data_IF_222830535431
#
_entry.id   IF_222830535431
#
_cell.length_a   1.000
_cell.length_b   1.000
_cell.length_c   1.000
_cell.angle_alpha   90.00
_cell.angle_beta   90.00
_cell.angle_gamma   90.00
#
_symmetry.space_group_name_H-M   'P 1'
#
loop_
_entity.id
_entity.type
_entity.pdbx_description
1 polymer ?
#
# COMPACT_ATOMS: atom_id res chain seq x y z
N UNK A 1 20.95 4.51 -7.93
CA UNK A 1 19.84 4.97 -7.63
C UNK A 1 18.94 4.92 -8.95
N UNK A 2 17.38 4.91 -8.98
CA UNK A 2 16.66 4.86 -10.47
C UNK A 2 16.49 5.87 -10.85
N UNK A 3 16.37 5.91 -12.20
CA UNK A 3 16.05 7.44 -13.10
C UNK A 3 14.93 8.37 -12.34
N UNK A 4 14.42 7.42 -12.47
CA UNK A 4 12.84 7.98 -11.22
C UNK A 4 12.94 8.84 -10.21
N UNK A 5 14.68 8.08 -9.02
CA UNK A 5 14.67 8.46 -8.06
C UNK A 5 15.61 9.52 -8.13
N UNK A 6 15.95 10.21 -9.43
CA UNK A 6 17.09 11.31 -9.92
C UNK A 6 16.04 11.87 -10.03
N UNK A 7 15.15 12.02 -11.39
CA UNK A 7 14.48 13.02 -11.43
C UNK A 7 13.31 13.15 -10.24
N UNK A 8 12.97 12.94 -9.27
CA UNK A 8 12.25 12.88 -8.47
C UNK A 8 12.49 13.83 -7.67
N UNK A 9 14.00 13.60 -6.88
CA UNK A 9 15.33 13.83 -5.94
C UNK A 9 15.75 15.73 -6.77
N UNK A 10 16.30 15.79 -8.20
CA UNK A 10 16.76 16.51 -8.93
C UNK A 10 15.76 18.12 -9.51
N UNK A 11 14.41 17.61 -10.44
CA UNK A 11 13.74 17.89 -11.23
C UNK A 11 12.82 19.36 -10.84
N UNK A 12 12.79 19.78 -11.41
CA UNK A 12 11.31 20.68 -11.00
C UNK A 12 10.39 20.90 -12.16
N UNK A 13 9.23 20.27 -11.50
CA UNK A 13 7.83 20.42 -12.62
C UNK A 13 7.21 21.79 -12.65
N UNK A 14 7.09 22.09 -13.82
CA UNK A 14 6.13 23.38 -14.61
C UNK A 14 5.15 23.35 -13.98
N UNK A 15 3.94 24.15 -14.07
CA UNK A 15 2.54 24.18 -13.68
C UNK A 15 2.03 23.62 -14.85
N UNK A 16 2.32 23.23 -16.57
CA UNK A 16 1.70 22.45 -17.04
C UNK A 16 1.58 20.80 -16.90
N UNK A 17 3.13 20.22 -16.49
CA UNK A 17 3.22 19.12 -16.09
C UNK A 17 1.90 18.57 -14.93
N UNK A 18 2.15 19.57 -14.04
CA UNK A 18 1.37 19.73 -12.57
C UNK A 18 -0.13 19.25 -13.03
N UNK A 19 -0.62 20.23 -13.80
CA UNK A 19 -1.85 20.29 -14.24
C UNK A 19 -2.58 18.86 -14.73
N UNK A 20 -1.30 18.24 -16.08
CA UNK A 20 -1.39 17.18 -16.66
C UNK A 20 -1.51 16.15 -15.53
N UNK A 21 -0.44 16.02 -14.45
CA UNK A 21 -0.53 14.53 -13.83
C UNK A 21 -1.71 15.04 -12.81
N UNK A 22 -2.64 16.11 -12.42
CA UNK A 22 -3.46 16.22 -11.84
C UNK A 22 -4.98 15.67 -12.35
N UNK A 23 -5.03 15.84 -14.07
CA UNK A 23 -6.34 15.81 -14.64
C UNK A 23 -5.81 14.06 -14.74
N UNK A 24 -4.97 13.88 -15.07
CA UNK A 24 -4.64 12.05 -14.88
C UNK A 24 -5.46 11.76 -13.43
N UNK A 25 -4.66 12.06 -12.53
CA UNK A 25 -5.22 11.40 -11.28
C UNK A 25 -6.68 11.48 -10.96
N UNK A 26 -7.60 13.25 -11.43
CA UNK A 26 -8.85 12.42 -11.78
C UNK A 26 -9.47 11.42 -12.37
N UNK A 27 -8.69 11.36 -13.58
CA UNK A 27 -9.30 10.23 -14.46
C UNK A 27 -8.89 8.86 -13.78
N UNK A 28 -7.65 8.81 -12.94
CA UNK A 28 -7.50 7.23 -12.16
C UNK A 28 -8.87 7.17 -11.00
N UNK A 29 -8.93 8.51 -10.46
CA UNK A 29 -10.27 8.24 -9.23
C UNK A 29 -11.10 8.04 -9.67
N UNK A 30 -11.89 8.86 -10.64
CA UNK A 30 -13.40 8.23 -11.56
C UNK A 30 -13.53 7.24 -11.47
N UNK A 31 -12.22 6.74 -12.78
CA UNK A 31 -12.60 5.08 -13.28
C UNK A 31 -12.32 3.87 -12.65
N UNK A 32 -11.70 4.32 -11.42
CA UNK A 32 -11.58 3.31 -9.96
C UNK A 32 -10.15 2.68 -10.35
N UNK A 33 -9.30 3.29 -11.29
CA UNK A 33 -8.18 2.47 -11.87
C UNK A 33 -7.49 2.18 -10.78
N UNK A 34 -6.22 0.89 -10.36
CA UNK A 34 -5.45 0.32 -9.99
C UNK A 34 -4.71 -0.79 -10.56
N UNK A 35 -3.44 -1.05 -10.42
CA UNK A 35 -2.65 -1.95 -11.33
C UNK A 35 -3.54 -3.02 -11.49
N UNK A 36 -4.56 -3.75 -10.66
CA UNK A 36 -5.21 -5.15 -11.38
C UNK A 36 -6.41 -4.75 -11.16
N UNK A 37 -7.30 -4.70 -12.23
CA UNK A 37 -8.70 -4.08 -12.18
C UNK A 37 -9.79 -5.47 -12.56
N UNK A 38 -9.06 -6.36 -11.97
CA UNK A 38 -9.97 -8.01 -12.69
C UNK A 38 -10.81 -8.68 -11.54
N UNK A 39 -11.00 -7.48 -10.48
CA UNK A 39 -11.98 -8.32 -9.37
C UNK A 39 -13.28 -6.75 -9.40
N UNK A 40 -13.78 -7.17 -8.98
CA UNK A 40 -15.67 -6.45 -8.85
C UNK A 40 -15.39 -5.78 -7.72
N UNK A 41 -15.82 -4.57 -8.65
CA UNK A 41 -16.15 -3.47 -6.52
C UNK A 41 -17.11 -4.02 -6.10
N UNK A 42 -16.71 -4.39 -5.04
CA UNK A 42 -17.93 -5.08 -3.88
C UNK A 42 -17.88 -4.04 -2.59
N UNK A 43 -19.03 -3.25 -2.32
CA UNK A 43 -19.40 -3.15 -0.88
C UNK A 43 -19.54 -4.26 0.04
N UNK A 44 -18.63 -4.03 1.15
CA UNK A 44 -18.40 -4.72 1.70
C UNK A 44 -18.72 -3.78 3.41
N UNK A 45 -19.86 -4.74 4.18
CA UNK A 45 -19.78 -3.85 5.53
C UNK A 45 -19.01 -4.52 6.50
N UNK A 46 -18.15 -3.92 7.15
CA UNK A 46 -17.05 -3.91 8.07
C UNK A 46 -18.04 -3.87 9.47
N UNK A 47 -17.74 -5.16 10.28
CA UNK A 47 -18.58 -5.05 11.83
C UNK A 47 -17.49 -4.21 12.64
N UNK A 48 -17.00 -3.45 12.95
CA UNK A 48 -16.39 -2.71 13.36
C UNK A 48 -16.79 -1.79 14.81
N UNK A 49 -16.39 -1.56 15.55
CA UNK A 49 -16.45 -0.50 16.63
C UNK A 49 -16.68 0.66 16.37
N UNK A 50 -17.11 1.40 17.05
CA UNK A 50 -17.43 3.41 16.87
C UNK A 50 -16.09 3.75 17.08
N UNK A 51 -15.88 4.44 15.89
CA UNK A 51 -14.38 5.55 16.00
C UNK A 51 -13.42 4.03 15.84
N UNK A 52 -13.53 3.00 15.57
CA UNK A 52 -12.56 2.09 15.29
C UNK A 52 -11.48 2.29 14.55
N UNK A 53 -10.18 2.46 14.71
CA UNK A 53 -9.15 3.03 13.65
C UNK A 53 -9.63 1.29 11.80
N UNK A 54 -8.86 1.08 11.27
CA UNK A 54 -9.10 0.43 10.20
C UNK A 54 -7.97 0.96 9.08
N UNK A 55 -7.38 -0.46 9.80
CA UNK A 55 -5.47 -0.51 8.68
C UNK A 55 -6.32 -1.69 7.62
N UNK A 56 -5.32 -1.66 6.55
CA UNK A 56 -5.09 -2.38 5.29
C UNK A 56 -3.69 -2.69 5.25
N UNK A 57 -3.83 -3.96 5.04
CA UNK A 57 -2.41 -4.99 4.99
C UNK A 57 -2.73 -5.19 3.43
N UNK A 58 -2.04 -4.61 1.94
CA UNK A 58 -1.90 -5.50 1.36
C UNK A 58 -1.02 -6.57 0.95
N UNK A 59 -1.27 -7.56 0.66
CA UNK A 59 -0.66 -8.77 0.66
C UNK A 59 0.48 -8.34 -0.62
N UNK A 60 1.82 -8.95 -0.46
CA UNK A 60 2.57 -8.71 -1.35
C UNK A 60 3.23 -10.05 -1.73
N UNK A 61 4.16 -10.00 -3.34
CA UNK A 61 4.55 -11.30 -3.75
C UNK A 61 6.05 -11.71 -3.39
N UNK A 62 6.71 -12.33 -2.51
CA UNK A 62 7.70 -12.33 -1.64
C UNK A 62 8.84 -11.97 -2.22
N UNK A 63 8.87 -12.90 -3.31
CA UNK A 63 9.70 -12.95 -4.85
C UNK A 63 10.04 -12.24 -5.56
N UNK A 64 9.15 -10.94 -5.52
CA UNK A 64 9.34 -9.37 -6.65
C UNK A 64 10.67 -9.04 -5.86
N UNK A 65 11.43 -8.35 -7.35
CA UNK A 65 12.16 -7.63 -6.78
C UNK A 65 12.08 -6.39 -5.74
N UNK A 66 11.02 -5.71 -5.90
CA UNK A 66 10.59 -4.64 -4.99
C UNK A 66 10.56 -5.15 -3.56
N UNK A 67 10.36 -6.37 -3.09
CA UNK A 67 10.69 -7.13 -1.94
C UNK A 67 12.20 -7.15 -1.64
N UNK A 68 12.92 -8.21 -2.51
CA UNK A 68 13.83 -8.52 -2.50
C UNK A 68 14.64 -7.51 -2.44
N UNK A 69 14.91 -5.90 -2.99
CA UNK A 69 15.59 -5.14 -3.05
C UNK A 69 15.35 -3.82 -1.84
N UNK A 70 14.24 -3.69 -1.98
CA UNK A 70 13.11 -2.63 -1.00
C UNK A 70 12.58 -3.26 0.12
N UNK A 71 12.75 -4.09 1.02
CA UNK A 71 12.25 -5.14 1.79
C UNK A 71 12.60 -4.59 3.11
N UNK A 72 13.91 -4.87 3.34
CA UNK A 72 15.09 -4.01 4.24
C UNK A 72 14.65 -5.30 5.20
N UNK A 73 14.44 -6.69 4.92
CA UNK A 73 14.16 -7.49 5.83
C UNK A 73 13.26 -7.29 6.78
N UNK A 74 12.03 -7.06 6.02
CA UNK A 74 10.18 -7.18 5.96
C UNK A 74 9.95 -8.11 5.14
N UNK A 75 9.29 -9.03 6.00
CA UNK A 75 8.21 -9.94 4.65
C UNK A 75 7.18 -9.75 5.55
N UNK A 76 5.88 -10.24 4.60
CA UNK A 76 4.42 -10.20 4.90
C UNK A 76 4.13 -10.75 6.41
N UNK A 77 4.31 -11.52 6.93
CA UNK A 77 4.25 -11.76 8.72
C UNK A 77 4.86 -10.91 9.37
N UNK A 78 6.33 -10.38 9.17
CA UNK A 78 6.54 -9.73 9.87
C UNK A 78 5.86 -8.36 9.59
N UNK A 79 5.44 -8.01 8.68
CA UNK A 79 4.19 -6.88 8.90
C UNK A 79 3.41 -6.87 9.62
N UNK A 80 2.54 -8.21 9.36
CA UNK A 80 1.25 -8.34 10.29
C UNK A 80 1.06 -8.03 11.46
N UNK A 81 2.73 -9.04 12.22
CA UNK A 81 3.38 -8.80 13.67
C UNK A 81 3.57 -7.60 14.68
N UNK A 82 4.48 -6.46 13.45
CA UNK A 82 4.60 -5.41 13.89
C UNK A 82 3.25 -4.18 14.06
N UNK A 83 2.46 -3.96 12.87
CA UNK A 83 1.45 -3.95 12.56
C UNK A 83 0.52 -3.99 13.66
N UNK A 84 0.28 -5.22 14.30
CA UNK A 84 -1.00 -5.68 15.46
C UNK A 84 -0.30 -5.31 16.10
N UNK A 85 1.13 -5.50 16.79
CA UNK A 85 1.77 -5.07 18.24
C UNK A 85 1.93 -3.42 18.93
N UNK A 86 1.59 -2.79 17.72
CA UNK A 86 1.42 -1.19 17.32
C UNK A 86 0.61 -0.84 17.32
N UNK A 87 -0.93 -1.40 17.26
CA UNK A 87 -1.99 -1.18 16.52
C UNK A 87 -2.86 -1.74 17.40
N UNK A 88 -2.91 -2.39 18.97
CA UNK A 88 -3.80 -3.26 19.47
C UNK A 88 -5.22 -3.46 19.44
N UNK A 89 -6.04 -2.38 19.35
CA UNK A 89 -7.13 -2.05 18.78
C UNK A 89 -8.10 -1.70 17.86
N UNK A 90 -6.79 -1.89 16.91
CA UNK A 90 -7.23 -1.74 15.15
C UNK A 90 -8.08 -2.62 14.63
N UNK A 91 -8.77 -2.39 13.91
CA UNK A 91 -9.36 -3.45 13.23
C UNK A 91 -8.65 -3.28 11.63
N UNK A 92 -7.62 -4.78 11.35
CA UNK A 92 -6.97 -4.74 10.41
C UNK A 92 -7.41 -5.72 9.38
N UNK A 93 -7.60 -5.35 8.17
CA UNK A 93 -7.67 -6.03 7.34
C UNK A 93 -6.41 -6.12 6.56
N UNK A 94 -6.64 -7.46 5.95
CA UNK A 94 -6.05 -8.32 5.23
C UNK A 94 -6.85 -8.37 3.88
N UNK A 95 -5.70 -8.21 2.61
CA UNK A 95 -5.85 -8.38 1.29
C UNK A 95 -4.97 -8.87 0.79
N UNK A 96 -5.44 -10.62 0.55
CA UNK A 96 -4.43 -11.03 -0.77
C UNK A 96 -4.10 -11.16 -1.75
N UNK A 97 -3.43 -11.52 -2.22
CA UNK A 97 -2.75 -10.97 -3.81
C UNK A 97 -3.03 -12.06 -4.96
N UNK A 98 -3.94 -11.41 -6.13
CA UNK A 98 -4.16 -12.70 -6.62
C UNK A 98 -3.15 -13.52 -7.36
N UNK A 99 -1.94 -13.31 -7.53
CA UNK A 99 -1.05 -14.31 -8.06
C UNK A 99 -0.17 -15.34 -6.62
N UNK A 100 -0.52 -14.91 -5.57
CA UNK A 100 -0.34 -15.48 -4.42
C UNK A 100 -1.35 -16.70 -4.30
N UNK A 101 -2.68 -16.62 -4.32
CA UNK A 101 -3.81 -17.23 -4.18
C UNK A 101 -4.05 -18.00 -5.46
N UNK A 102 -3.81 -17.70 -6.53
CA UNK A 102 -3.27 -18.82 -7.73
C UNK A 102 -2.53 -19.94 -7.38
N UNK A 103 -1.55 -19.78 -6.77
CA UNK A 103 -0.23 -20.43 -6.60
C UNK A 103 0.80 -20.23 -7.23
N UNK A 104 0.87 -18.86 -8.18
CA UNK A 104 2.06 -18.53 -9.12
C UNK A 104 3.03 -17.63 -8.59
N UNK A 105 2.85 -17.50 -7.61
CA UNK A 105 3.89 -16.73 -7.01
C UNK A 105 3.87 -17.23 -5.50
N UNK A 106 5.34 -16.49 -4.39
CA UNK A 106 5.40 -17.15 -3.34
C UNK A 106 4.71 -15.68 -2.74
N UNK A 107 4.01 -16.12 -1.21
CA UNK A 107 3.47 -14.93 -0.47
C UNK A 107 2.89 -16.04 0.43
N UNK A 108 2.38 -14.97 1.38
CA UNK A 108 1.57 -15.88 3.08
C UNK A 108 0.30 -16.28 2.35
N UNK A 109 0.00 -17.64 3.03
CA UNK A 109 -1.44 -18.33 1.98
C UNK A 109 -1.68 -18.99 3.35
N UNK A 110 -1.29 -19.28 4.89
CA UNK A 110 -2.15 -19.69 5.75
C UNK A 110 -2.81 -18.66 6.26
N UNK A 111 -4.48 -18.77 6.28
CA UNK A 111 -5.18 -17.99 6.63
C UNK A 111 -4.91 -18.15 8.46
N UNK A 112 -5.11 -19.43 8.69
CA UNK A 112 -4.51 -19.58 10.39
C UNK A 112 -3.54 -18.52 11.22
N UNK A 113 -2.44 -18.01 10.04
CA UNK A 113 -1.47 -17.65 10.75
C UNK A 113 -1.57 -15.98 10.65
N UNK A 114 -2.44 -16.26 9.20
CA UNK A 114 -3.02 -14.52 8.95
C UNK A 114 -3.77 -14.09 9.77
N UNK A 115 -4.78 -14.93 10.66
CA UNK A 115 -6.03 -14.23 11.17
C UNK A 115 -5.40 -13.93 12.64
N UNK A 116 -3.92 -14.50 13.06
CA UNK A 116 -3.36 -14.31 14.14
C UNK A 116 -3.37 -12.57 14.72
N UNK A 117 -3.28 -12.16 13.38
CA UNK A 117 -2.69 -10.86 13.50
C UNK A 117 -3.75 -9.68 12.38
N UNK A 118 -4.31 -10.19 12.14
CA UNK A 118 -5.53 -9.15 11.31
C UNK A 118 -7.25 -10.07 11.54
N UNK A 119 -8.23 -8.87 11.80
CA UNK A 119 -9.44 -9.22 11.56
C UNK A 119 -10.47 -9.70 10.51
N UNK A 120 -9.65 -9.79 9.41
CA UNK A 120 -10.17 -10.37 8.48
C UNK A 120 -10.06 -10.43 6.91
N UNK A 121 -9.71 -11.25 6.54
CA UNK A 121 -8.96 -11.70 4.74
C UNK A 121 -10.22 -11.51 4.05
N UNK A 122 -9.60 -10.46 2.88
CA UNK A 122 -10.53 -9.56 1.58
C UNK A 122 -9.79 -11.03 0.70
N UNK A 123 -10.57 -11.20 -0.45
CA UNK A 123 -9.97 -12.00 -1.48
C UNK A 123 -10.82 -11.40 -2.80
N UNK A 124 -11.52 -11.81 -2.87
CA UNK A 124 -11.87 -11.42 -4.37
C UNK A 124 -12.85 -9.75 -4.23
N UNK A 125 -11.64 -9.07 -3.92
CA UNK A 125 -12.36 -7.40 -4.17
C UNK A 125 -11.45 -6.40 -4.33
N UNK A 126 -11.29 -5.75 -5.75
CA UNK A 126 -10.83 -4.73 -5.72
C UNK A 126 -9.84 -3.92 -4.90
N UNK A 127 -8.71 -3.79 -5.28
CA UNK A 127 -7.78 -2.75 -4.28
C UNK A 127 -8.28 -1.26 -3.76
N UNK A 128 -8.96 -0.77 -4.78
CA UNK A 128 -9.96 0.43 -4.77
C UNK A 128 -10.84 0.01 -3.45
N UNK A 129 -12.00 -0.54 -3.71
CA UNK A 129 -12.59 -1.34 -3.12
C UNK A 129 -12.06 -1.10 -1.10
N UNK A 130 -10.63 -2.33 -1.47
CA UNK A 130 -10.32 -2.51 -0.11
C UNK A 130 -9.32 -0.94 0.59
N UNK A 131 -9.45 -0.20 -0.35
CA UNK A 131 -8.85 1.63 0.08
C UNK A 131 -9.70 1.92 0.66
N UNK A 132 -11.26 2.18 -0.14
CA UNK A 132 -11.81 3.02 0.46
C UNK A 132 -12.86 2.64 2.12
N UNK A 133 -12.33 1.70 2.23
CA UNK A 133 -12.72 0.77 3.83
C UNK A 133 -12.10 1.02 4.82
N UNK A 134 -10.78 1.29 4.91
CA UNK A 134 -9.74 1.99 5.40
C UNK A 134 -9.31 3.59 5.89
N UNK A 135 -8.57 3.59 6.76
CA UNK A 135 -8.00 4.87 7.00
C UNK A 135 -6.98 4.81 6.82
N UNK A 136 -5.84 3.28 7.27
CA UNK A 136 -4.23 4.06 7.03
C UNK A 136 -4.45 2.69 5.96
N UNK A 137 -2.98 2.69 5.15
CA UNK A 137 -2.59 1.55 4.38
C UNK A 137 -1.10 1.36 4.96
N UNK A 138 -0.86 -0.24 5.53
CA UNK A 138 0.37 -0.52 6.14
C UNK A 138 1.05 -1.27 4.79
N UNK A 139 2.08 -1.04 4.31
CA UNK A 139 2.70 -1.87 3.50
C UNK A 139 4.56 -1.76 3.31
N UNK A 140 4.77 -2.73 2.42
CA UNK A 140 6.49 -3.04 2.56
C UNK A 140 6.89 -2.10 1.37
N UNK A 141 6.52 -2.29 0.27
CA UNK A 141 7.07 -1.76 -1.15
C UNK A 141 5.55 -2.18 -2.08
N UNK A 142 4.34 -2.57 -1.90
CA UNK A 142 3.04 -2.07 -2.51
C UNK A 142 2.81 -0.99 -3.48
N UNK A 143 2.49 -0.91 -4.29
CA UNK A 143 2.03 -0.31 -5.21
C UNK A 143 0.40 0.43 -4.76
N UNK A 144 -0.07 -0.56 -4.02
CA UNK A 144 -1.07 -0.29 -3.37
C UNK A 144 -1.11 0.56 -2.57
N UNK A 145 0.12 1.25 -2.04
CA UNK A 145 0.87 2.25 -1.13
C UNK A 145 0.46 3.61 -2.04
N UNK A 146 1.14 3.43 -3.13
CA UNK A 146 1.09 4.80 -4.21
C UNK A 146 -0.59 4.95 -4.60
N UNK A 147 -1.90 4.06 -5.04
CA UNK A 147 -2.99 3.76 -4.98
C UNK A 147 -3.91 4.25 -3.96
N UNK A 148 -3.42 4.33 -2.68
CA UNK A 148 -4.19 4.43 -1.16
C UNK A 148 -3.47 6.37 -1.05
N UNK A 149 -2.08 6.88 -1.36
CA UNK A 149 -1.83 8.76 -1.61
C UNK A 149 -2.97 9.07 -2.60
N UNK A 150 -2.85 8.51 -3.44
CA UNK A 150 -3.74 9.08 -4.64
C UNK A 150 -5.30 9.51 -4.36
N UNK A 151 -5.66 8.72 -3.48
CA UNK A 151 -6.86 8.49 -2.55
C UNK A 151 -7.05 8.86 -1.09
N UNK A 152 -6.15 10.13 -0.87
CA UNK A 152 -5.75 11.13 0.24
C UNK A 152 -5.72 10.36 1.27
N UNK A 153 -5.00 8.24 1.62
CA UNK A 153 -5.08 7.47 2.42
C UNK A 153 -3.96 8.03 3.48
N UNK A 154 -3.74 8.20 4.58
CA UNK A 154 -2.77 7.75 5.24
C UNK A 154 -1.72 6.45 4.86
N UNK A 155 -0.27 6.48 4.42
CA UNK A 155 0.78 5.34 4.40
C UNK A 155 1.58 5.56 5.24
N UNK A 156 2.04 4.06 5.76
CA UNK A 156 2.89 3.50 6.37
C UNK A 156 4.19 2.42 5.52
N UNK A 157 4.76 2.78 5.43
CA UNK A 157 5.86 2.25 4.40
C UNK A 157 6.94 1.39 5.43
N UNK A 158 7.42 -0.08 5.36
CA UNK A 158 8.01 -0.59 6.03
C UNK A 158 9.33 -1.26 5.44
N UNK A 159 9.68 -0.95 4.07
CA UNK A 159 10.58 -1.07 3.11
C UNK A 159 10.95 0.22 2.69
N UNK A 160 11.43 0.23 0.92
CA UNK A 160 11.11 1.55 0.51
C UNK A 160 11.03 1.56 -1.08
N UNK A 161 9.54 1.60 -0.89
CA UNK A 161 9.31 1.92 -2.40
C UNK A 161 9.51 2.86 -2.94
N UNK A 162 9.45 3.48 -4.65
CA UNK A 162 9.72 4.63 -5.06
C UNK A 162 9.04 6.08 -4.67
N UNK A 163 7.85 5.76 -3.91
CA UNK A 163 7.14 7.16 -3.15
C UNK A 163 7.38 7.13 -1.79
N UNK A 164 7.84 6.71 -1.27
CA UNK A 164 8.44 6.59 0.24
C UNK A 164 10.07 7.58 0.18
N UNK A 165 10.14 8.08 1.36
CA UNK A 165 11.41 9.03 1.88
C UNK A 165 11.11 10.60 1.18
N UNK A 166 9.99 10.76 0.49
CA UNK A 166 9.53 12.19 -0.03
C UNK A 166 8.67 12.70 1.04
N UNK A 167 8.20 12.75 2.38
CA UNK A 167 7.29 13.10 3.06
C UNK A 167 6.19 12.99 3.17
N UNK A 168 5.78 11.96 2.20
CA UNK A 168 4.45 11.92 1.58
C UNK A 168 3.59 10.38 2.46
N UNK A 169 4.66 9.60 2.98
CA UNK A 169 4.13 8.64 3.56
C UNK A 169 5.09 8.20 5.03
N UNK A 170 4.66 7.38 6.05
CA UNK A 170 5.06 7.84 7.50
C UNK A 170 6.02 6.78 6.98
N UNK A 171 7.36 7.03 6.91
CA UNK A 171 8.20 6.07 6.92
C UNK A 171 9.04 5.27 7.98
N UNK A 172 9.46 4.11 8.11
CA UNK A 172 9.60 2.80 9.09
C UNK A 172 10.63 2.92 8.73
N UNK A 173 11.68 3.35 8.01
CA UNK A 173 13.32 3.50 7.80
C UNK A 173 13.28 4.42 6.71
N UNK A 174 14.42 5.23 6.85
CA UNK A 174 15.19 6.54 6.40
C UNK A 174 16.46 6.43 4.94
N UNK A 175 15.65 6.70 4.12
CA UNK A 175 16.37 7.43 3.09
C UNK A 175 16.90 8.55 2.94
N UNK A 176 18.57 8.51 2.90
CA UNK A 176 19.87 9.34 2.96
C UNK A 176 19.76 10.21 1.69
N UNK A 177 19.56 9.26 0.57
CA UNK A 177 19.52 10.19 -0.83
C UNK A 177 18.24 10.99 -1.15
N UNK A 178 17.33 11.07 -0.84
CA UNK A 178 15.65 11.42 -0.69
C UNK A 178 15.14 12.74 0.24
N UNK A 179 15.88 14.10 -0.24
CA UNK A 179 16.25 14.89 0.89
C UNK A 179 14.94 16.06 0.50
N UNK A 180 14.63 15.71 -1.09
CA UNK A 180 13.63 16.52 -1.24
C UNK A 180 12.04 16.16 -0.83
N UNK A 181 11.34 17.30 -0.45
CA UNK A 181 10.03 16.47 -0.05
C UNK A 181 9.08 17.53 -1.27
N UNK A 182 8.50 15.99 -1.25
CA UNK A 182 7.32 16.50 -2.49
C UNK A 182 6.08 16.51 -1.62
N UNK A 183 5.03 16.88 -2.78
CA UNK A 183 3.42 16.83 -2.85
C UNK A 183 2.69 15.81 -3.70
N UNK A 184 1.83 15.73 -4.04
CA UNK A 184 0.70 14.82 -4.41
C UNK A 184 0.44 15.30 -5.85
#
# INVERSE_FOLDING_TARGET
>A
SSDLENILQNSDFDAKIKDEAKKLVEKILENKFSKYNSFSHKNIKLHTKENQKIILIPAQVEDDASMIYGGLGFDTLKLLQTVRQNNQDAFIIYKTHPDVVSGNRKGLKDKNIILKYCDIVLEDISIDSAISLCDEVHTITSTAGFDALLRNKKVFTYGMPFYAGWGLTNDFNKCTRRTKVLDL
#
